data_IF_699759873832
#
_entry.id   IF_699759873832
#
_cell.length_a   1.000
_cell.length_b   1.000
_cell.length_c   1.000
_cell.angle_alpha   90.00
_cell.angle_beta   90.00
_cell.angle_gamma   90.00
#
_symmetry.space_group_name_H-M   'P 1'
#
loop_
_entity.id
_entity.type
_entity.pdbx_description
1 polymer ?
#
# COMPACT_ATOMS: atom_id res chain seq x y z
N UNK A 1 -16.88 -5.00 4.01
CA UNK A 1 -15.49 -4.81 3.53
C UNK A 1 -15.03 -4.15 2.30
N UNK A 2 -15.38 -4.31 1.53
CA UNK A 2 -15.45 -3.82 0.02
C UNK A 2 -16.28 -2.36 0.20
N UNK A 3 -17.51 -2.12 0.67
CA UNK A 3 -18.38 -1.09 0.21
C UNK A 3 -17.23 -0.12 1.63
N UNK A 4 -16.67 -0.54 2.73
CA UNK A 4 -15.72 0.43 3.32
C UNK A 4 -14.60 1.14 2.90
N UNK A 5 -13.91 0.14 2.12
CA UNK A 5 -13.00 0.96 1.12
C UNK A 5 -13.48 1.64 0.03
N UNK A 6 -14.18 1.49 -0.62
CA UNK A 6 -14.91 2.23 -1.66
C UNK A 6 -15.09 3.70 -1.02
N UNK A 7 -15.88 3.64 0.06
CA UNK A 7 -16.32 5.24 0.90
C UNK A 7 -14.69 5.62 1.22
N UNK A 8 -13.77 4.88 1.91
CA UNK A 8 -12.70 5.82 1.83
C UNK A 8 -12.08 6.27 0.41
N UNK A 9 -11.86 5.29 -0.20
CA UNK A 9 -11.45 6.22 -1.74
C UNK A 9 -11.90 6.67 -2.75
N UNK A 10 -13.45 7.03 -1.89
CA UNK A 10 -14.25 8.46 -2.91
C UNK A 10 -14.39 9.44 -1.96
N UNK A 11 -13.88 9.56 -0.50
CA UNK A 11 -14.10 10.37 0.59
C UNK A 11 -12.92 11.46 0.05
N UNK A 12 -13.21 12.78 0.33
CA UNK A 12 -12.35 13.77 -0.06
C UNK A 12 -11.33 14.01 1.08
N UNK A 13 -10.25 13.29 0.86
CA UNK A 13 -9.04 13.72 1.83
C UNK A 13 -8.88 15.27 1.78
N UNK A 14 -9.24 15.72 3.10
CA UNK A 14 -8.65 17.08 3.39
C UNK A 14 -7.28 17.52 3.06
N UNK A 15 -6.76 18.21 2.71
CA UNK A 15 -5.48 18.52 2.58
C UNK A 15 -4.46 17.86 3.33
N UNK A 16 -3.74 17.29 3.28
CA UNK A 16 -2.45 16.71 4.41
C UNK A 16 -2.84 17.99 5.22
N UNK A 17 -2.10 17.68 6.62
CA UNK A 17 -1.82 19.05 7.69
C UNK A 17 -0.23 18.17 7.12
N UNK A 18 0.11 19.54 6.16
CA UNK A 18 1.91 19.93 6.10
C UNK A 18 2.33 19.62 7.31
N UNK A 19 2.73 18.92 7.25
CA UNK A 19 3.92 18.73 9.24
C UNK A 19 4.13 20.07 9.27
N UNK A 20 3.55 21.09 10.04
CA UNK A 20 4.13 21.94 10.91
C UNK A 20 5.02 21.03 11.82
N UNK A 21 6.30 21.51 11.39
CA UNK A 21 7.31 21.05 11.94
C UNK A 21 7.60 21.91 13.61
N UNK A 22 6.37 22.03 13.76
CA UNK A 22 6.30 22.88 15.17
C UNK A 22 6.28 21.55 15.91
N UNK A 23 7.47 21.89 17.15
CA UNK A 23 7.95 20.63 17.64
C UNK A 23 6.89 19.64 18.75
N UNK A 24 7.26 18.41 18.46
CA UNK A 24 6.57 17.41 19.61
C UNK A 24 6.79 18.12 20.95
N UNK A 25 6.12 18.20 21.43
CA UNK A 25 5.65 18.00 22.51
C UNK A 25 6.52 16.71 23.64
N UNK A 26 7.26 17.17 24.13
CA UNK A 26 7.88 15.66 25.00
C UNK A 26 6.89 15.35 25.44
N UNK A 27 7.23 13.85 25.11
CA UNK A 27 6.48 13.07 26.34
C UNK A 27 6.43 13.03 27.69
N UNK A 28 6.40 13.94 28.54
CA UNK A 28 6.96 14.02 30.01
C UNK A 28 6.27 15.52 30.42
N UNK A 29 5.39 16.06 30.13
CA UNK A 29 4.80 17.39 30.65
C UNK A 29 3.21 17.70 30.86
N UNK A 30 2.83 17.00 30.64
CA UNK A 30 1.31 16.90 30.39
C UNK A 30 0.44 16.30 31.50
N UNK A 31 -0.37 16.98 31.80
CA UNK A 31 -0.94 16.86 33.46
C UNK A 31 -1.43 15.34 34.01
N UNK A 32 -1.05 14.73 33.13
CA UNK A 32 -1.73 13.10 32.98
C UNK A 32 -3.45 13.01 32.97
N UNK A 33 -4.10 13.87 32.44
CA UNK A 33 -5.44 14.21 32.14
C UNK A 33 -6.22 13.72 31.53
N UNK A 34 -7.50 12.94 31.45
CA UNK A 34 -7.80 12.10 30.39
C UNK A 34 -8.39 13.18 28.90
N UNK A 35 -7.66 14.30 28.90
CA UNK A 35 -7.64 15.23 27.47
C UNK A 35 -6.39 14.77 26.96
N UNK A 36 -5.34 15.00 28.12
CA UNK A 36 -4.00 15.04 27.40
C UNK A 36 -3.62 13.45 27.24
N UNK A 37 -4.25 12.22 27.57
CA UNK A 37 -4.35 10.95 27.60
C UNK A 37 -5.21 10.77 25.67
N UNK A 38 -6.39 11.85 26.02
CA UNK A 38 -7.48 11.29 24.78
C UNK A 38 -6.66 12.01 23.43
N UNK A 39 -5.94 12.94 23.27
CA UNK A 39 -5.32 13.48 22.45
C UNK A 39 -4.21 13.07 21.95
N UNK A 40 -2.96 12.04 23.15
CA UNK A 40 -1.91 11.58 22.82
C UNK A 40 -2.79 9.59 22.27
N UNK A 41 -4.01 9.33 21.91
CA UNK A 41 -4.34 8.47 21.62
C UNK A 41 -4.59 8.72 19.62
N UNK A 42 -5.77 10.20 19.67
CA UNK A 42 -5.37 10.60 18.04
C UNK A 42 -4.70 10.68 17.47
N UNK A 43 -3.21 11.04 17.91
CA UNK A 43 -1.79 11.32 17.43
C UNK A 43 -1.46 10.05 17.15
N UNK A 44 -1.75 9.43 17.78
CA UNK A 44 -1.01 7.83 17.52
C UNK A 44 -1.69 6.91 16.44
N UNK A 45 -3.03 7.43 16.75
CA UNK A 45 -4.05 6.71 15.45
C UNK A 45 -3.77 7.27 14.47
N UNK A 46 -3.40 8.62 13.96
CA UNK A 46 -2.98 9.37 12.79
C UNK A 46 -1.65 8.93 11.91
N UNK A 47 -0.99 8.26 13.42
CA UNK A 47 0.50 8.32 12.34
C UNK A 47 0.35 6.49 12.29
N UNK A 48 -0.61 5.91 12.52
CA UNK A 48 -0.72 4.62 12.39
C UNK A 48 -1.19 4.29 10.85
N UNK A 49 -2.24 5.32 10.31
CA UNK A 49 -3.04 5.67 9.25
C UNK A 49 -1.89 6.10 8.08
N UNK A 50 -0.77 7.16 8.99
CA UNK A 50 0.17 7.24 7.70
C UNK A 50 1.17 6.29 7.37
N UNK A 51 1.43 5.15 8.81
CA UNK A 51 2.78 3.89 8.44
C UNK A 51 1.64 3.18 7.29
N UNK A 52 0.34 2.75 7.50
CA UNK A 52 -0.54 1.92 6.46
C UNK A 52 -0.32 2.72 5.49
N UNK A 53 -0.05 3.73 4.76
CA UNK A 53 -0.27 4.44 3.63
C UNK A 53 1.19 4.15 3.13
N UNK A 54 2.11 4.48 4.09
CA UNK A 54 3.44 4.00 3.59
C UNK A 54 3.60 2.42 3.15
N UNK A 55 3.16 1.50 3.55
CA UNK A 55 3.34 0.39 3.62
C UNK A 55 3.01 -0.24 2.62
N UNK A 56 1.65 0.81 2.01
CA UNK A 56 0.73 0.31 0.21
C UNK A 56 1.46 0.91 -0.35
N UNK A 57 2.00 2.06 -0.52
CA UNK A 57 2.92 3.03 -1.02
C UNK A 57 4.01 2.06 -1.25
N UNK A 58 4.62 1.63 -0.63
CA UNK A 58 6.10 0.66 -0.80
C UNK A 58 5.60 -1.24 -1.67
N UNK A 59 4.63 -1.54 -1.13
CA UNK A 59 4.10 -2.64 -1.94
C UNK A 59 3.85 -2.21 -3.53
N UNK A 60 2.80 -1.30 -3.54
CA UNK A 60 2.61 -0.35 -5.03
C UNK A 60 4.27 -0.15 -5.98
N UNK A 61 4.53 0.29 -5.44
CA UNK A 61 6.40 0.78 -6.39
C UNK A 61 6.49 -0.66 -6.34
N UNK A 62 6.89 -1.47 -5.50
CA UNK A 62 7.72 -2.97 -5.59
C UNK A 62 6.83 -3.38 -6.61
N UNK A 63 5.29 -3.50 -6.57
CA UNK A 63 4.77 -4.08 -7.60
C UNK A 63 4.83 -3.69 -9.04
N UNK A 64 5.11 -2.02 -9.12
CA UNK A 64 5.39 -1.36 -10.60
C UNK A 64 6.71 -1.86 -10.93
N UNK A 65 7.87 -1.63 -10.29
CA UNK A 65 9.01 -2.63 -10.40
C UNK A 65 9.05 -3.85 -11.25
N UNK A 66 8.44 -4.72 -10.64
CA UNK A 66 8.15 -6.12 -10.79
C UNK A 66 7.20 -5.74 -12.40
N UNK A 67 6.48 -5.18 -12.57
CA UNK A 67 5.57 -5.24 -13.67
C UNK A 67 6.81 -4.79 -15.10
N UNK A 68 7.48 -3.48 -15.05
CA UNK A 68 8.58 -2.49 -15.61
C UNK A 68 9.54 -3.80 -15.65
N UNK A 69 9.98 -4.68 -15.07
CA UNK A 69 10.98 -5.68 -15.04
C UNK A 69 10.65 -6.45 -16.06
N UNK A 70 9.65 -6.72 -16.13
CA UNK A 70 8.35 -8.25 -16.48
C UNK A 70 8.25 -7.74 -18.14
N UNK A 71 7.46 -6.69 -18.27
CA UNK A 71 7.66 -5.80 -19.74
C UNK A 71 9.08 -5.74 -20.61
N UNK A 72 10.22 -5.32 -19.62
CA UNK A 72 11.24 -4.93 -20.33
C UNK A 72 11.66 -6.73 -20.85
N UNK A 73 11.77 -7.94 -20.03
CA UNK A 73 12.15 -9.11 -20.51
C UNK A 73 10.79 -9.57 -21.49
N UNK A 74 10.02 -9.02 -21.88
CA UNK A 74 8.65 -9.62 -22.85
C UNK A 74 8.73 -9.18 -23.69
N UNK A 75 10.05 -8.16 -24.21
CA UNK A 75 10.20 -7.51 -25.51
C UNK A 75 11.15 -8.25 -26.29
N UNK A 76 11.74 -9.76 -25.39
CA UNK A 76 12.51 -10.19 -26.02
C UNK A 76 12.91 -11.73 -26.06
N UNK A 77 11.44 -12.10 -24.68
CA UNK A 77 11.56 -13.59 -24.08
C UNK A 77 9.80 -14.18 -24.41
N UNK A 78 9.65 -15.45 -24.24
CA UNK A 78 8.19 -15.42 -24.13
C UNK A 78 7.82 -15.44 -22.88
N UNK A 79 6.96 -15.25 -22.77
CA UNK A 79 5.92 -14.93 -21.36
C UNK A 79 6.83 -15.81 -20.31
N UNK A 80 6.65 -17.01 -20.22
CA UNK A 80 7.46 -17.98 -19.12
C UNK A 80 9.06 -17.77 -19.04
N UNK A 81 9.46 -17.32 -19.94
CA UNK A 81 10.99 -16.96 -19.79
C UNK A 81 11.02 -15.86 -19.17
N UNK A 82 10.18 -14.60 -19.72
CA UNK A 82 10.17 -13.32 -18.96
C UNK A 82 9.82 -13.53 -17.06
N UNK A 83 8.78 -14.34 -17.09
CA UNK A 83 8.65 -14.27 -15.76
C UNK A 83 9.19 -15.16 -14.96
N UNK A 84 10.24 -16.33 -15.80
CA UNK A 84 11.92 -16.96 -14.57
C UNK A 84 12.98 -15.96 -14.69
N UNK A 85 12.83 -15.39 -15.42
CA UNK A 85 13.87 -13.85 -15.33
C UNK A 85 13.66 -12.74 -14.44
N UNK A 86 12.48 -12.40 -14.47
CA UNK A 86 12.63 -11.46 -13.29
C UNK A 86 12.04 -11.97 -11.51
N UNK A 87 11.92 -13.42 -11.45
CA UNK A 87 12.05 -14.44 -10.32
C UNK A 87 13.24 -14.38 -9.63
N UNK A 88 14.40 -14.91 -11.18
CA UNK A 88 15.54 -15.11 -10.54
C UNK A 88 16.50 -13.14 -10.06
N UNK A 89 15.87 -12.19 -10.53
CA UNK A 89 16.62 -10.99 -10.65
C UNK A 89 15.89 -10.61 -9.31
N UNK A 90 15.00 -11.01 -8.90
CA UNK A 90 14.40 -10.41 -7.70
C UNK A 90 15.07 -11.71 -6.12
N UNK A 91 15.39 -12.79 -6.88
CA UNK A 91 16.06 -13.43 -5.66
C UNK A 91 17.41 -13.75 -5.66
N UNK A 92 18.11 -12.54 -6.43
CA UNK A 92 19.53 -12.43 -6.36
C UNK A 92 20.04 -11.09 -5.67
N UNK A 93 18.60 -10.47 -5.46
CA UNK A 93 18.65 -9.01 -4.79
C UNK A 93 18.59 -9.47 -3.30
N UNK A 94 18.16 -10.38 -3.02
CA UNK A 94 17.66 -10.46 -1.50
C UNK A 94 18.54 -11.26 -0.75
N UNK A 95 18.99 -11.08 0.45
CA UNK A 95 19.47 -12.47 1.60
C UNK A 95 18.55 -13.12 1.68
N UNK A 96 19.36 -14.79 1.49
CA UNK A 96 19.03 -15.84 1.60
C UNK A 96 17.91 -16.48 2.68
N UNK A 97 17.80 -15.85 3.63
CA UNK A 97 17.10 -15.74 5.00
C UNK A 97 15.66 -15.44 4.32
N UNK A 98 15.47 -14.74 3.55
CA UNK A 98 14.19 -14.32 3.07
C UNK A 98 13.58 -16.07 2.45
N UNK A 99 12.80 -16.72 2.75
CA UNK A 99 11.96 -17.79 2.48
C UNK A 99 11.14 -17.85 0.93
N UNK A 100 11.00 -18.81 0.03
CA UNK A 100 10.77 -18.11 -0.99
C UNK A 100 9.20 -17.91 -0.79
N UNK A 101 8.55 -18.54 0.13
CA UNK A 101 7.28 -18.61 -0.03
C UNK A 101 6.69 -17.30 0.44
N UNK A 102 7.54 -16.99 1.74
CA UNK A 102 7.51 -15.33 1.90
C UNK A 102 7.65 -14.10 0.75
N UNK A 103 8.49 -14.46 -0.26
CA UNK A 103 9.19 -13.74 -1.37
C UNK A 103 7.49 -13.78 -2.52
N UNK A 104 7.23 -14.71 -2.65
CA UNK A 104 6.17 -15.30 -3.41
C UNK A 104 4.96 -14.38 -3.11
N UNK A 105 4.35 -14.67 -1.69
CA UNK A 105 3.47 -14.05 -1.39
C UNK A 105 3.85 -12.22 -1.39
N UNK A 106 4.71 -12.06 -0.84
CA UNK A 106 5.19 -10.28 -1.16
C UNK A 106 4.87 -9.79 -2.60
N UNK A 107 5.17 -10.35 -3.88
CA UNK A 107 5.31 -10.54 -4.77
C UNK A 107 4.02 -10.29 -5.81
N UNK A 108 2.95 -11.12 -4.97
CA UNK A 108 1.52 -11.56 -4.98
C UNK A 108 0.66 -10.08 -4.61
N UNK A 109 0.74 -9.67 -3.61
CA UNK A 109 0.40 -8.54 -3.00
C UNK A 109 0.54 -7.36 -3.48
N UNK A 110 1.97 -7.20 -4.03
CA UNK A 110 2.78 -6.08 -4.89
C UNK A 110 2.18 -5.89 -6.51
N UNK A 111 2.43 -7.56 -6.80
CA UNK A 111 1.25 -7.00 -8.29
C UNK A 111 -0.26 -6.39 -7.93
N UNK A 112 -1.01 -7.09 -7.23
CA UNK A 112 -2.65 -6.70 -6.94
C UNK A 112 -2.54 -5.24 -6.45
N UNK A 113 -1.74 -4.83 -5.60
CA UNK A 113 -1.90 -3.37 -4.98
C UNK A 113 -1.20 -2.61 -6.41
N UNK A 114 -0.34 -2.76 -7.32
CA UNK A 114 0.18 -2.26 -8.26
C UNK A 114 -1.21 -2.19 -9.29
N UNK A 115 -1.64 -3.74 -9.96
CA UNK A 115 -2.53 -2.89 -10.84
C UNK A 115 -4.21 -2.50 -10.06
N UNK A 116 -4.45 -2.74 -9.22
CA UNK A 116 -5.58 -1.66 -8.56
C UNK A 116 -4.96 -0.39 -8.95
N UNK A 117 -4.28 0.27 -7.84
CA UNK A 117 -4.21 1.56 -8.05
C UNK A 117 -3.76 2.25 -9.05
N UNK A 118 -3.13 1.37 -10.06
CA UNK A 118 -2.30 1.92 -11.59
C UNK A 118 -3.66 2.51 -12.11
N UNK A 119 -4.95 2.00 -11.94
CA UNK A 119 -5.94 1.97 -12.84
C UNK A 119 -6.81 3.25 -12.16
N UNK A 120 -7.31 3.02 -10.92
CA UNK A 120 -7.82 3.92 -10.33
C UNK A 120 -6.84 5.14 -9.68
N UNK A 121 -5.78 5.55 -9.80
CA UNK A 121 -5.10 6.04 -9.85
C UNK A 121 -4.17 6.32 -8.29
N UNK A 122 -2.64 6.53 -8.97
CA UNK A 122 -1.69 6.25 -7.75
C UNK A 122 -2.26 6.95 -6.34
N UNK A 123 -2.41 8.04 -6.62
CA UNK A 123 -3.27 9.29 -5.33
C UNK A 123 -4.33 8.61 -4.82
N UNK A 124 -5.13 7.66 -4.64
CA UNK A 124 -5.88 7.12 -3.73
C UNK A 124 -5.27 6.56 -2.88
N UNK A 125 -4.00 5.95 -2.61
CA UNK A 125 -3.14 5.52 -1.82
C UNK A 125 -3.54 6.34 -0.77
N UNK A 126 -3.71 7.79 -0.52
CA UNK A 126 -3.79 9.03 0.16
C UNK A 126 -4.79 8.70 0.88
N UNK A 127 -5.80 8.11 0.42
CA UNK A 127 -7.49 8.39 1.03
C UNK A 127 -7.55 6.77 1.95
N UNK A 128 -6.66 6.01 2.09
CA UNK A 128 -7.06 4.66 2.94
C UNK A 128 -6.81 4.82 4.43
N UNK A 129 -7.27 5.42 5.59
CA UNK A 129 -7.15 5.09 7.07
C UNK A 129 -7.27 3.72 7.25
N UNK A 130 -8.06 2.98 7.01
CA UNK A 130 -8.13 1.98 8.16
C UNK A 130 -8.05 0.18 7.29
N UNK A 131 -7.77 0.18 6.13
CA UNK A 131 -6.95 -0.83 5.72
C UNK A 131 -5.41 -0.95 5.66
N UNK A 132 -5.36 -2.27 5.61
CA UNK A 132 -3.84 -2.80 5.49
C UNK A 132 -3.70 -3.23 3.97
N UNK A 133 -2.57 -3.30 3.95
CA UNK A 133 -2.15 -4.07 2.28
C UNK A 133 -2.56 -5.80 2.31
N UNK A 134 -2.67 -6.58 3.89
CA UNK A 134 -3.25 -7.88 3.85
C UNK A 134 -4.46 -7.91 3.40
N UNK A 135 -5.55 -6.80 3.89
CA UNK A 135 -6.90 -6.77 3.79
C UNK A 135 -7.32 -6.31 2.33
N UNK A 136 -6.39 -5.42 1.41
CA UNK A 136 -6.59 -5.40 0.48
C UNK A 136 -6.16 -6.36 -0.71
N UNK A 137 -5.00 -6.41 -0.41
CA UNK A 137 -4.41 -7.89 -1.33
C UNK A 137 -5.33 -9.52 -0.99
N UNK A 138 -6.65 -9.38 -0.20
CA UNK A 138 -7.27 -10.66 0.22
C UNK A 138 -8.68 -10.13 -0.84
N UNK A 139 -8.82 -9.33 -1.54
CA UNK A 139 -10.04 -8.91 -2.42
C UNK A 139 -10.20 -10.00 -3.33
N UNK A 140 -11.27 -10.30 -3.45
CA UNK A 140 -11.63 -11.27 -4.60
C UNK A 140 -11.53 -10.39 -6.18
N UNK A 141 -11.52 -11.22 -7.17
CA UNK A 141 -11.25 -10.35 -8.64
C UNK A 141 -12.61 -9.69 -8.74
N UNK A 142 -13.80 -10.21 -8.17
CA UNK A 142 -15.30 -9.71 -8.39
C UNK A 142 -14.90 -8.43 -7.45
N UNK A 143 -14.76 -8.56 -6.60
CA UNK A 143 -14.11 -7.22 -5.81
C UNK A 143 -13.62 -5.62 -6.65
N UNK A 144 -12.12 -6.88 -6.91
CA UNK A 144 -11.70 -5.48 -7.71
C UNK A 144 -12.25 -4.85 -9.03
N UNK A 145 -12.82 -5.84 -9.62
CA UNK A 145 -14.09 -5.33 -10.94
C UNK A 145 -15.28 -4.29 -10.12
N UNK A 146 -15.22 -4.65 -9.27
CA UNK A 146 -16.76 -3.82 -8.89
C UNK A 146 -16.12 -2.65 -8.50
N UNK A 147 -14.86 -2.13 -7.75
CA UNK A 147 -14.05 -1.06 -7.40
C UNK A 147 -13.61 -0.82 -8.79
N UNK A 148 -13.04 -0.85 -9.89
CA UNK A 148 -12.90 -0.22 -11.14
C UNK A 148 -13.94 -0.17 -12.32
N UNK A 149 -14.76 -1.00 -11.98
CA UNK A 149 -16.10 -0.25 -12.86
C UNK A 149 -16.84 0.88 -11.75
N UNK A 150 -16.39 1.26 -10.25
CA UNK A 150 -17.01 2.65 -9.99
C UNK A 150 -16.07 3.99 -9.68
N UNK A 151 -14.60 3.79 -10.08
CA UNK A 151 -14.00 4.63 -10.71
C UNK A 151 -13.54 4.94 -12.18
N UNK A 152 -14.65 3.81 -12.98
CA UNK A 152 -14.47 4.19 -14.57
C UNK A 152 -14.89 5.37 -14.81
N UNK A 153 -14.44 6.22 -15.79
CA UNK A 153 -14.89 7.25 -16.71
C UNK A 153 -15.90 6.71 -17.67
#
# INVERSE_FOLDING_TARGET
MLEKLIEELISETSQDPEIAKEGIPPLGSGSGTFFDLYNAIDVMEGQEEVAKRAVIKSYFNFGKALNDQFSHYLKTNPKRTAQALVNQEVRKQLPDSVSDDLLRKKKEWALKIYDLFSEIGEHMIQRIKSFSVSTIAKLSQDDIDHILVKFAK
#
